data_IF_333809977510
#
_entry.id   IF_333809977510
#
_cell.length_a   1.000
_cell.length_b   1.000
_cell.length_c   1.000
_cell.angle_alpha   90.00
_cell.angle_beta   90.00
_cell.angle_gamma   90.00
#
_symmetry.space_group_name_H-M   'P 1'
#
loop_
_entity.id
_entity.type
_entity.pdbx_description
1 polymer ?
#
# COMPACT_ATOMS: atom_id res chain seq x y z
N UNK A 1 8.08 -11.83 -0.94
CA UNK A 1 6.80 -12.75 -1.01
C UNK A 1 5.91 -11.71 -2.60
N UNK A 2 5.06 -12.95 -2.93
CA UNK A 2 4.66 -12.68 -3.99
C UNK A 2 3.61 -11.73 -3.63
N UNK A 3 2.88 -10.66 -4.50
CA UNK A 3 1.86 -9.73 -4.30
C UNK A 3 1.03 -10.27 -4.97
N UNK A 4 -0.20 -11.08 -4.72
CA UNK A 4 -1.17 -12.02 -4.98
C UNK A 4 -2.20 -11.46 -5.88
N UNK A 5 -2.46 -10.03 -5.53
CA UNK A 5 -3.01 -9.02 -5.75
C UNK A 5 -2.40 -8.65 -7.16
N UNK A 6 -1.41 -8.05 -7.14
CA UNK A 6 -0.63 -8.15 -8.85
C UNK A 6 -0.16 -9.01 -9.73
N UNK A 7 -0.06 -10.18 -9.01
CA UNK A 7 -0.24 -11.24 -9.83
C UNK A 7 -1.86 -11.76 -10.76
N UNK A 8 -2.85 -11.60 -10.18
CA UNK A 8 -4.51 -11.67 -10.43
C UNK A 8 -4.60 -10.82 -11.28
N UNK A 9 -4.04 -9.21 -11.22
CA UNK A 9 -4.29 -8.14 -12.16
C UNK A 9 -3.52 -8.58 -13.14
N UNK A 10 -2.28 -8.81 -13.05
CA UNK A 10 -1.18 -9.51 -14.66
C UNK A 10 -2.37 -10.27 -15.12
N UNK A 11 -2.91 -11.32 -15.07
CA UNK A 11 -3.41 -12.37 -15.73
C UNK A 11 -4.77 -11.72 -16.13
N UNK A 12 -5.12 -10.98 -16.16
CA UNK A 12 -6.61 -10.58 -16.22
C UNK A 12 -7.79 -10.80 -15.64
N UNK A 13 -7.44 -11.17 -13.98
CA UNK A 13 -8.15 -12.01 -13.41
C UNK A 13 -9.54 -10.76 -12.57
N UNK A 14 -10.72 -11.07 -12.18
CA UNK A 14 -11.37 -10.39 -11.54
C UNK A 14 -11.38 -10.07 -10.40
N UNK A 15 -10.67 -8.92 -9.13
CA UNK A 15 -10.51 -9.23 -8.34
C UNK A 15 -11.90 -8.27 -7.41
N UNK A 16 -12.24 -8.88 -6.40
CA UNK A 16 -12.73 -8.21 -5.20
C UNK A 16 -12.00 -7.41 -4.29
N UNK A 17 -12.63 -6.01 -3.51
CA UNK A 17 -12.50 -5.94 -2.54
C UNK A 17 -13.34 -4.71 -1.48
N UNK A 18 -12.70 -3.76 -0.76
CA UNK A 18 -13.68 -3.26 0.31
C UNK A 18 -12.58 -2.11 0.51
N UNK A 19 -13.72 -0.68 0.74
CA UNK A 19 -12.97 0.36 1.01
C UNK A 19 -13.27 0.60 2.42
N UNK A 20 -12.26 0.75 3.40
CA UNK A 20 -11.90 0.98 4.61
C UNK A 20 -11.66 2.77 5.24
N UNK A 21 -13.07 3.33 5.38
CA UNK A 21 -13.34 4.73 5.74
C UNK A 21 -13.08 4.91 7.30
N UNK A 22 -13.10 4.30 8.24
CA UNK A 22 -13.05 4.61 9.86
C UNK A 22 -11.97 4.27 10.08
N UNK A 23 -11.51 4.67 11.45
CA UNK A 23 -10.07 4.37 12.35
C UNK A 23 -10.98 3.43 13.17
N UNK A 24 -10.97 2.16 12.53
CA UNK A 24 -10.93 0.98 13.81
C UNK A 24 -10.64 -0.16 13.37
N UNK A 25 -9.35 0.04 14.73
CA UNK A 25 -9.17 -1.83 14.05
C UNK A 25 -10.17 -2.77 14.07
N UNK A 26 -11.18 -2.82 14.68
CA UNK A 26 -11.94 -4.07 14.88
C UNK A 26 -12.96 -4.25 13.43
N UNK A 27 -13.50 -3.44 12.84
CA UNK A 27 -13.15 -3.25 11.71
C UNK A 27 -12.22 -3.60 10.47
N UNK A 28 -10.88 -3.11 10.53
CA UNK A 28 -9.91 -3.73 10.02
C UNK A 28 -9.66 -5.51 10.01
N UNK A 29 -9.82 -5.53 11.27
CA UNK A 29 -9.62 -7.18 11.48
C UNK A 29 -11.17 -7.77 10.97
N UNK A 30 -12.20 -7.68 11.16
CA UNK A 30 -13.05 -8.18 10.59
C UNK A 30 -13.34 -8.60 9.09
N UNK A 31 -12.84 -7.16 8.24
CA UNK A 31 -12.59 -7.60 6.89
C UNK A 31 -11.36 -8.09 5.88
N UNK A 32 -10.24 -8.09 6.97
CA UNK A 32 -9.07 -8.39 6.77
C UNK A 32 -9.22 -10.69 6.87
N UNK A 33 -10.40 -10.64 7.25
CA UNK A 33 -10.59 -12.31 7.65
C UNK A 33 -11.77 -12.53 6.03
N UNK A 34 -12.51 -12.06 5.69
CA UNK A 34 -13.10 -12.08 4.13
C UNK A 34 -12.31 -12.46 3.55
N UNK A 35 -13.41 -13.23 2.59
CA UNK A 35 -12.82 -14.46 1.53
C UNK A 35 -12.51 -12.89 0.02
N UNK A 36 -12.05 -11.58 0.30
CA UNK A 36 -11.40 -10.49 -0.72
C UNK A 36 -9.65 -10.54 -1.26
N UNK A 37 -9.95 -10.09 -2.60
CA UNK A 37 -8.44 -9.93 -2.67
C UNK A 37 -7.65 -8.84 -2.14
N UNK A 38 -8.23 -7.72 -1.99
CA UNK A 38 -7.84 -6.63 -1.49
C UNK A 38 -8.54 -5.16 -0.20
N UNK A 39 -7.87 -5.09 0.90
CA UNK A 39 -8.71 -3.73 1.43
C UNK A 39 -8.14 -2.46 0.86
N UNK A 40 -9.13 -1.22 0.22
CA UNK A 40 -8.32 0.21 0.45
C UNK A 40 -8.89 0.62 1.43
N UNK A 41 -7.27 1.72 1.95
CA UNK A 41 -8.05 2.64 2.95
C UNK A 41 -7.62 4.11 2.28
N UNK A 42 -8.79 4.81 2.24
CA UNK A 42 -8.55 6.04 1.77
C UNK A 42 -8.09 7.31 2.75
N UNK A 43 -7.12 8.02 2.46
CA UNK A 43 -6.49 9.03 2.91
C UNK A 43 -6.40 10.50 1.74
N UNK A 44 -7.17 10.22 1.06
CA UNK A 44 -7.77 11.66 0.28
C UNK A 44 -9.26 11.70 0.57
N UNK A 45 -10.19 11.15 0.82
CA UNK A 45 -11.35 11.86 1.13
C UNK A 45 -11.86 11.46 2.42
N UNK A 46 -11.32 10.24 3.24
CA UNK A 46 -11.63 9.91 4.78
C UNK A 46 -10.82 10.94 5.65
N UNK A 47 -11.21 10.07 6.97
CA UNK A 47 -10.67 10.84 7.94
C UNK A 47 -8.80 9.98 8.85
N UNK A 48 -8.59 8.92 7.48
CA UNK A 48 -7.53 8.75 7.73
C UNK A 48 -6.20 9.28 7.26
N UNK A 49 -5.02 9.21 7.83
CA UNK A 49 -4.02 9.76 7.65
C UNK A 49 -2.93 8.90 7.86
N UNK A 50 -1.88 9.39 7.61
CA UNK A 50 -0.48 8.44 7.72
C UNK A 50 -0.12 7.82 9.19
N UNK A 51 -0.31 8.68 10.20
CA UNK A 51 -0.51 8.30 11.46
C UNK A 51 -1.11 7.43 11.96
N UNK A 52 -2.67 7.73 11.23
CA UNK A 52 -3.65 6.40 12.03
C UNK A 52 -3.52 5.52 10.95
N UNK A 53 -2.91 5.47 9.94
CA UNK A 53 -2.81 4.01 9.32
C UNK A 53 -2.01 3.09 9.42
N UNK A 54 -0.64 3.84 10.07
CA UNK A 54 0.33 2.85 10.47
C UNK A 54 -0.31 1.33 11.86
N UNK A 55 -1.23 1.71 12.96
CA UNK A 55 -1.47 0.56 13.34
C UNK A 55 -2.86 -0.36 12.64
N UNK A 56 -3.63 0.34 11.72
CA UNK A 56 -4.81 -0.29 10.91
C UNK A 56 -4.37 -1.37 10.03
N UNK A 57 -2.79 -0.85 9.43
CA UNK A 57 -2.10 -1.65 8.32
C UNK A 57 -1.34 -2.98 9.09
N UNK A 58 -0.83 -2.40 10.29
CA UNK A 58 -0.50 -3.85 11.48
C UNK A 58 -1.42 -4.88 11.44
N UNK A 59 -2.70 -4.57 11.97
CA UNK A 59 -3.68 -5.27 12.06
C UNK A 59 -4.06 -5.84 10.91
N UNK A 60 -4.07 -5.38 9.61
CA UNK A 60 -4.28 -5.82 8.26
C UNK A 60 -3.61 -6.89 8.24
N UNK A 61 -2.15 -7.31 8.88
CA UNK A 61 -0.58 -7.48 8.24
C UNK A 61 -1.26 -9.33 8.61
N UNK A 62 -0.48 -9.71 7.60
CA UNK A 62 -0.57 -11.34 6.96
C UNK A 62 -2.21 -12.30 7.04
N UNK A 63 -2.71 -11.20 6.52
CA UNK A 63 -4.37 -11.40 6.13
C UNK A 63 -3.83 -12.00 4.39
N UNK A 64 -4.99 -12.22 3.84
CA UNK A 64 -5.54 -12.84 2.72
C UNK A 64 -5.39 -11.54 1.64
N UNK A 65 -6.34 -10.44 2.12
CA UNK A 65 -6.46 -9.30 1.10
C UNK A 65 -5.40 -8.78 1.53
N UNK A 66 -4.84 -7.90 0.13
CA UNK A 66 -3.41 -7.13 -0.13
C UNK A 66 -3.84 -5.69 0.49
N UNK A 67 -2.84 -4.92 0.97
CA UNK A 67 -3.77 -3.52 2.06
C UNK A 67 -3.15 -2.30 0.95
N UNK A 68 -4.34 -1.84 -0.09
CA UNK A 68 -3.95 -0.80 -0.54
C UNK A 68 -4.17 0.68 0.33
N UNK A 69 -2.99 2.02 0.15
CA UNK A 69 -3.79 2.62 0.44
C UNK A 69 -3.80 4.25 -0.43
N UNK A 70 -4.82 4.72 -0.62
CA UNK A 70 -4.57 5.90 -1.40
C UNK A 70 -4.22 7.29 -0.47
N UNK A 71 -2.90 7.27 -1.31
CA UNK A 71 -2.91 8.46 -0.84
C UNK A 71 -3.70 9.60 -1.25
N UNK A 72 -3.03 11.10 -0.47
CA UNK A 72 -3.91 12.04 -0.34
C UNK A 72 -3.90 12.86 -2.06
N UNK A 73 -2.52 13.08 -2.38
CA UNK A 73 -2.28 13.55 -3.70
C UNK A 73 -0.91 12.60 -4.50
N UNK A 74 -0.78 12.74 -5.54
CA UNK A 74 0.79 12.40 -6.52
C UNK A 74 1.67 12.95 -5.55
N UNK A 75 2.38 12.73 -4.57
CA UNK A 75 3.31 13.57 -3.65
C UNK A 75 4.28 12.46 -3.59
N UNK A 76 5.70 12.73 -3.32
CA UNK A 76 6.80 11.59 -3.40
C UNK A 76 6.47 11.63 -1.93
N UNK A 77 6.79 12.26 -0.96
CA UNK A 77 6.37 12.51 0.61
C UNK A 77 5.55 11.27 1.06
N UNK A 78 4.19 11.67 0.50
CA UNK A 78 2.83 10.70 1.56
C UNK A 78 3.44 8.90 -0.02
N UNK A 79 3.36 9.08 -0.93
CA UNK A 79 3.71 8.17 -1.54
C UNK A 79 5.18 7.28 -0.94
N UNK A 80 5.96 7.67 -0.38
CA UNK A 80 7.43 6.80 0.31
C UNK A 80 6.90 6.75 1.68
N UNK A 81 5.58 7.45 2.44
CA UNK A 81 5.65 7.60 4.02
C UNK A 81 4.47 6.52 4.10
N UNK A 82 3.58 6.13 3.10
CA UNK A 82 2.30 5.48 3.14
C UNK A 82 3.13 3.79 2.94
N UNK A 83 4.35 3.54 1.77
CA UNK A 83 4.85 2.09 1.33
C UNK A 83 5.73 1.99 3.02
N UNK A 84 6.12 3.31 3.69
CA UNK A 84 7.24 2.75 4.75
C UNK A 84 6.51 2.12 6.11
N UNK A 85 4.79 2.91 6.29
CA UNK A 85 4.04 2.29 6.94
C UNK A 85 2.91 1.07 6.94
N UNK A 86 3.84 0.51 5.86
CA UNK A 86 3.48 -0.82 5.52
C UNK A 86 2.32 -0.94 4.40
N UNK A 87 2.16 -0.24 3.77
CA UNK A 87 1.02 -0.11 2.19
C UNK A 87 1.97 -1.57 1.33
N UNK A 88 0.79 -2.24 1.12
CA UNK A 88 1.81 -3.28 0.15
C UNK A 88 1.00 -2.57 -1.69
N UNK A 89 0.03 -1.72 -1.34
CA UNK A 89 0.19 -1.01 -3.17
C UNK A 89 -0.86 0.32 -2.97
N UNK A 90 -0.32 1.07 -3.97
CA UNK A 90 -1.00 2.85 -3.61
C UNK A 90 -1.97 2.78 -4.98
N UNK A 91 -2.89 3.49 -4.60
CA UNK A 91 -4.08 4.24 -5.57
C UNK A 91 -3.21 5.61 -5.55
N UNK A 92 -3.24 6.15 -6.90
CA UNK A 92 -2.71 7.21 -6.69
C UNK A 92 -4.00 8.37 -8.16
N UNK A 93 -4.11 9.64 -7.02
CA UNK A 93 -5.40 10.27 -7.46
C UNK A 93 -5.00 11.29 -8.51
N UNK A 94 -5.85 11.32 -9.44
CA UNK A 94 -6.01 12.39 -9.84
C UNK A 94 -4.39 12.49 -11.40
N UNK A 95 -4.48 10.87 -11.48
CA UNK A 95 -2.95 10.80 -12.85
C UNK A 95 -4.15 10.70 -14.22
N UNK A 96 -4.08 11.92 -14.87
CA UNK A 96 -4.05 12.71 -16.09
C UNK A 96 -3.33 12.40 -17.47
N UNK A 97 -2.40 11.97 -17.17
CA UNK A 97 -1.33 11.48 -17.92
C UNK A 97 -0.27 11.14 -17.66
N UNK A 98 0.38 10.89 -18.69
CA UNK A 98 1.94 9.73 -18.49
C UNK A 98 2.84 10.32 -17.71
N UNK A 99 3.32 11.59 -17.71
CA UNK A 99 4.33 11.96 -16.65
C UNK A 99 4.13 11.91 -15.28
N UNK A 100 2.57 11.76 -15.09
CA UNK A 100 1.90 11.48 -13.41
C UNK A 100 2.36 10.15 -13.44
N UNK A 101 1.88 9.33 -14.53
CA UNK A 101 1.81 7.55 -13.70
C UNK A 101 3.49 7.30 -13.73
N UNK A 102 4.38 7.78 -14.31
CA UNK A 102 5.75 7.78 -14.48
C UNK A 102 6.34 8.09 -13.13
N UNK A 103 5.90 9.14 -12.83
CA UNK A 103 6.18 9.90 -11.31
C UNK A 103 5.90 9.09 -9.95
N UNK A 104 4.90 8.69 -10.32
CA UNK A 104 4.26 7.81 -9.41
C UNK A 104 5.02 6.15 -8.86
N UNK A 105 5.30 6.08 -9.97
CA UNK A 105 6.04 4.98 -10.06
C UNK A 105 7.72 5.02 -9.75
N UNK A 106 8.18 6.05 -10.13
CA UNK A 106 8.91 6.49 -9.80
C UNK A 106 9.77 7.01 -8.21
N UNK A 107 8.99 7.63 -8.25
CA UNK A 107 8.30 7.94 -6.26
C UNK A 107 8.40 6.88 -5.51
N UNK A 108 7.80 5.40 -5.87
CA UNK A 108 7.43 4.44 -5.01
C UNK A 108 8.30 3.30 -5.19
N UNK A 109 9.61 3.55 -6.11
CA UNK A 109 10.85 2.31 -6.60
C UNK A 109 11.82 3.25 -5.98
N UNK A 110 12.70 1.94 -5.20
CA UNK A 110 14.41 2.32 -5.05
C UNK A 110 14.89 2.66 -6.53
N UNK A 111 16.42 3.09 -5.83
CA UNK A 111 17.58 3.08 -6.52
C UNK A 111 18.01 2.09 -7.62
N UNK A 112 17.91 1.28 -8.56
CA UNK A 112 18.24 2.83 -9.68
C UNK A 112 16.92 2.49 -10.14
N UNK A 113 15.48 2.05 -10.02
CA UNK A 113 14.44 1.88 -10.67
C UNK A 113 13.61 3.11 -10.61
N UNK A 114 13.90 4.00 -9.04
CA UNK A 114 13.09 5.16 -8.16
C UNK A 114 13.66 6.23 -7.47
N UNK A 115 13.39 6.38 -6.96
CA UNK A 115 13.72 7.61 -6.12
C UNK A 115 13.43 8.03 -4.82
N UNK A 116 12.27 7.03 -4.43
CA UNK A 116 12.26 6.40 -2.91
C UNK A 116 13.26 6.26 -1.96
N UNK A 117 13.64 7.04 -1.26
CA UNK A 117 14.81 7.31 0.02
C UNK A 117 14.63 6.24 0.92
N UNK A 118 15.55 5.51 1.32
CA UNK A 118 16.15 3.85 1.95
C UNK A 118 15.50 4.28 3.56
N UNK A 119 14.16 3.42 4.01
CA UNK A 119 13.99 3.83 5.64
C UNK A 119 13.03 2.62 5.71
N UNK A 120 12.88 0.85 5.34
CA UNK A 120 12.34 -0.08 5.22
C UNK A 120 12.13 -0.22 6.80
N UNK A 121 11.38 0.99 7.69
CA UNK A 121 11.70 0.32 9.63
C UNK A 121 9.98 -0.87 9.96
N UNK A 122 9.44 -0.50 9.08
CA UNK A 122 8.23 -1.00 9.34
C UNK A 122 8.30 -2.47 8.67
N UNK A 123 8.96 -2.54 7.70
CA UNK A 123 8.96 -4.20 7.09
C UNK A 123 10.11 -4.85 7.62
N UNK A 124 11.55 -3.86 8.17
CA UNK A 124 12.20 -4.81 8.84
C UNK A 124 11.77 -4.82 10.57
N UNK A 125 11.02 -4.21 11.09
CA UNK A 125 10.51 -5.05 12.58
C UNK A 125 9.25 -5.57 12.59
N UNK A 126 9.13 -5.74 11.32
CA UNK A 126 7.61 -7.09 10.78
C UNK A 126 8.81 -8.09 10.49
N UNK A 127 9.97 -8.37 10.69
CA UNK A 127 10.90 -9.74 10.27
C UNK A 127 11.28 -9.98 8.98
N UNK A 128 10.88 -9.31 7.81
CA UNK A 128 11.17 -9.05 6.89
C UNK A 128 12.33 -8.80 6.39
N UNK A 129 13.68 -9.79 5.76
CA UNK A 129 14.68 -9.44 5.14
C UNK A 129 14.68 -8.47 4.28
N UNK A 130 15.90 -7.22 4.70
CA UNK A 130 15.92 -6.39 4.06
C UNK A 130 16.41 -6.35 2.39
N UNK A 131 17.51 -7.45 2.72
CA UNK A 131 17.76 -7.28 1.06
C UNK A 131 16.60 -7.59 0.31
N UNK A 132 15.83 -8.94 0.68
CA UNK A 132 14.84 -9.70 0.10
C UNK A 132 13.53 -9.00 -0.34
N UNK A 133 13.61 -7.62 0.90
CA UNK A 133 12.29 -6.57 0.61
C UNK A 133 13.05 -5.66 -0.81
N UNK A 134 13.78 -5.33 -0.47
CA UNK A 134 14.46 -4.01 -1.76
C UNK A 134 14.42 -4.69 -2.72
N UNK A 135 14.59 -5.92 -3.02
CA UNK A 135 14.50 -6.58 -4.48
C UNK A 135 12.95 -6.54 -5.34
N UNK A 136 12.32 -6.65 -4.16
CA UNK A 136 10.64 -6.85 -4.51
C UNK A 136 10.03 -5.64 -4.43
N UNK A 137 10.32 -4.69 -3.87
CA UNK A 137 9.88 -3.68 -3.28
C UNK A 137 9.93 -1.95 -4.74
#
# INVERSE_FOLDING_TARGET
MANRLKEKLRNGEVTFGVSVGTNSPDVVEAVSNLPIDWIWFDAEHGVLNLENLAPLLQVARGATPVSLVRVPWNDMVMIKKALDIGAEGLIIPWVNNREQAEYAVRAAKYPPQGQRGIGPRFNMLMGRDAGAYLQTA
#
